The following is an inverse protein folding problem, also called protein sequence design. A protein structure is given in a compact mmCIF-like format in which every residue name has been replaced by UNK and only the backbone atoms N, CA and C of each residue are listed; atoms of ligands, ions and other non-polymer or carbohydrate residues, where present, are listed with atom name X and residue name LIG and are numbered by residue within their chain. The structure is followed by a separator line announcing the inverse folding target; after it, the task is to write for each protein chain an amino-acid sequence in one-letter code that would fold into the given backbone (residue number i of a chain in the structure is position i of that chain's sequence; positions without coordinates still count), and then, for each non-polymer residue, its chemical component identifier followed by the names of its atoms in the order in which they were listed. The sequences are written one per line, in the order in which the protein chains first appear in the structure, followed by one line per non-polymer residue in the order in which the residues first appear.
data_IF_944476551841
#
_entry.id   IF_944476551841
#
_cell.length_a   1.000
_cell.length_b   1.000
_cell.length_c   1.000
_cell.angle_alpha   90.00
_cell.angle_beta   90.00
_cell.angle_gamma   90.00
#
_symmetry.space_group_name_H-M   'P 1'
#
loop_
_entity.id
_entity.type
_entity.pdbx_description
1 polymer ?
#
# COMPACT_ATOMS: atom_id res chain seq x y z
N UNK A 1 -5.34 15.48 3.37
CA UNK A 1 -5.41 15.92 1.53
C UNK A 1 -4.28 15.22 0.36
N UNK A 2 -2.84 15.07 1.14
CA UNK A 2 -1.71 14.81 0.45
C UNK A 2 -2.03 12.91 0.19
N UNK A 3 -2.66 12.48 0.23
CA UNK A 3 -3.24 10.76 0.07
C UNK A 3 -2.86 10.51 -1.33
N UNK A 4 -3.70 11.00 -1.94
CA UNK A 4 -4.27 10.33 -3.43
C UNK A 4 -3.42 11.01 -4.59
N UNK A 5 -2.90 12.10 -4.53
CA UNK A 5 -1.38 12.79 -5.32
C UNK A 5 -0.30 11.95 -5.61
N UNK A 6 -0.14 10.85 -5.36
CA UNK A 6 1.13 9.76 -5.01
C UNK A 6 0.52 8.90 -6.42
N UNK A 7 -1.06 8.67 -5.74
CA UNK A 7 -1.47 7.53 -6.89
C UNK A 7 -2.16 8.07 -8.21
N UNK A 8 -2.51 9.64 -8.52
CA UNK A 8 -2.48 9.83 -9.63
C UNK A 8 -1.10 10.09 -10.68
N UNK A 9 0.16 10.28 -10.08
CA UNK A 9 1.35 10.38 -10.94
C UNK A 9 2.11 8.68 -11.11
N UNK A 10 1.33 7.15 -10.24
CA UNK A 10 1.96 6.08 -10.06
C UNK A 10 1.05 5.28 -11.35
N UNK A 11 -0.23 5.66 -11.72
CA UNK A 11 -1.30 5.34 -12.76
C UNK A 11 -0.63 5.17 -14.28
N UNK A 12 0.48 6.64 -14.72
CA UNK A 12 1.05 6.02 -15.74
C UNK A 12 2.30 5.00 -16.03
N UNK A 13 3.16 5.38 -14.80
CA UNK A 13 4.27 4.12 -14.86
C UNK A 13 4.14 3.31 -14.79
N UNK A 14 2.38 2.73 -14.21
CA UNK A 14 1.53 1.35 -14.09
C UNK A 14 1.09 0.90 -15.21
N UNK A 15 1.25 1.71 -16.22
CA UNK A 15 0.51 1.46 -17.34
C UNK A 15 1.18 1.76 -18.47
N UNK A 16 2.20 1.95 -18.22
CA UNK A 16 3.52 1.90 -19.40
C UNK A 16 4.24 0.87 -19.20
N UNK A 17 4.59 0.27 -17.53
CA UNK A 17 4.91 -0.51 -17.04
C UNK A 17 3.93 -2.11 -17.38
N UNK A 18 2.82 -2.35 -17.68
CA UNK A 18 1.83 -3.21 -17.93
C UNK A 18 1.75 -3.54 -19.56
N UNK A 19 1.99 -2.28 -20.24
CA UNK A 19 2.52 -2.48 -21.75
C UNK A 19 3.48 -2.83 -22.22
N UNK A 20 4.63 -2.45 -21.57
CA UNK A 20 6.01 -2.98 -21.78
C UNK A 20 6.12 -4.36 -21.76
N UNK A 21 6.29 -4.64 -20.39
CA UNK A 21 6.93 -6.07 -20.01
C UNK A 21 6.41 -6.89 -20.71
N UNK A 22 4.85 -7.22 -21.19
CA UNK A 22 4.58 -8.32 -22.28
C UNK A 22 4.85 -7.81 -23.94
N UNK A 23 5.01 -6.80 -24.25
CA UNK A 23 5.72 -6.60 -25.58
C UNK A 23 7.04 -6.20 -25.91
N UNK A 24 8.03 -6.43 -24.78
CA UNK A 24 9.46 -6.35 -25.20
C UNK A 24 9.93 -7.87 -25.37
N UNK A 25 10.02 -8.14 -26.56
CA UNK A 25 10.76 -8.76 -27.23
C UNK A 25 12.31 -9.52 -26.28
N UNK A 26 13.06 -8.81 -25.45
CA UNK A 26 14.21 -9.01 -25.01
C UNK A 26 13.92 -9.89 -23.99
N UNK A 27 12.67 -9.69 -23.06
CA UNK A 27 11.90 -10.53 -21.83
C UNK A 27 11.37 -11.75 -22.05
N UNK A 28 11.29 -11.88 -23.00
CA UNK A 28 10.71 -13.61 -23.57
C UNK A 28 11.94 -14.42 -23.43
N UNK A 29 11.62 -15.21 -22.54
CA UNK A 29 12.26 -16.42 -22.07
C UNK A 29 13.73 -15.97 -21.42
N UNK A 30 13.92 -15.10 -21.12
CA UNK A 30 15.00 -14.88 -20.32
C UNK A 30 14.52 -15.77 -18.88
N UNK A 31 15.71 -16.04 -18.45
CA UNK A 31 15.55 -16.76 -16.93
C UNK A 31 16.11 -15.57 -16.08
N UNK A 32 15.80 -15.80 -15.33
CA UNK A 32 15.99 -14.72 -14.47
C UNK A 32 15.98 -14.92 -12.56
N UNK A 33 17.00 -15.57 -11.92
CA UNK A 33 17.34 -16.70 -10.66
C UNK A 33 16.55 -17.62 -10.51
N UNK A 34 14.60 -17.97 -10.46
CA UNK A 34 14.70 -18.84 -10.19
C UNK A 34 12.76 -18.79 -11.23
N UNK A 35 12.64 -17.89 -12.46
CA UNK A 35 11.76 -17.38 -13.16
C UNK A 35 12.27 -17.87 -14.64
N UNK A 36 11.53 -19.19 -15.19
CA UNK A 36 12.44 -19.43 -16.34
C UNK A 36 11.55 -18.38 -18.07
N UNK A 37 10.58 -17.48 -17.52
CA UNK A 37 10.58 -16.46 -18.28
C UNK A 37 9.70 -15.09 -17.78
N UNK A 38 10.51 -13.92 -17.70
CA UNK A 38 10.25 -12.91 -17.49
C UNK A 38 8.98 -12.24 -17.83
N UNK A 39 8.06 -12.48 -19.19
CA UNK A 39 6.84 -12.35 -19.63
C UNK A 39 5.38 -13.30 -19.18
N UNK A 40 5.59 -13.92 -18.78
CA UNK A 40 4.95 -15.25 -18.38
C UNK A 40 4.81 -15.14 -16.69
N UNK A 41 3.66 -15.99 -16.03
CA UNK A 41 3.45 -15.51 -14.80
C UNK A 41 4.68 -16.71 -14.23
N UNK A 42 5.50 -16.76 -13.32
CA UNK A 42 6.58 -17.42 -12.17
C UNK A 42 5.93 -18.87 -11.62
N UNK A 43 6.00 -19.68 -11.57
CA UNK A 43 5.42 -20.52 -10.77
C UNK A 43 6.39 -21.39 -10.18
N UNK A 44 6.56 -21.49 -9.03
CA UNK A 44 7.35 -22.41 -8.22
C UNK A 44 6.63 -23.46 -7.44
N UNK A 45 5.45 -23.60 -7.30
CA UNK A 45 4.35 -24.59 -6.66
C UNK A 45 3.53 -24.64 -7.10
N UNK A 46 2.59 -25.93 -7.93
CA UNK A 46 1.42 -25.95 -7.94
C UNK A 46 1.11 -27.08 -7.41
N UNK A 47 -0.27 -26.37 -7.20
CA UNK A 47 -1.35 -26.47 -6.09
C UNK A 47 -2.46 -28.26 -7.00
N UNK A 48 -2.51 -28.62 -6.73
CA UNK A 48 -3.30 -30.11 -6.74
C UNK A 48 -4.82 -29.88 -6.73
N UNK A 49 -5.04 -28.79 -6.16
CA UNK A 49 -6.41 -28.03 -6.00
C UNK A 49 -6.69 -26.31 -6.98
N UNK A 50 -7.34 -26.14 -7.37
CA UNK A 50 -7.49 -25.06 -7.68
C UNK A 50 -8.02 -24.09 -6.55
N UNK A 51 -7.38 -22.81 -6.10
CA UNK A 51 -7.99 -22.00 -4.82
C UNK A 51 -8.63 -21.16 -5.63
N UNK A 52 -10.09 -20.34 -5.79
CA UNK A 52 -10.78 -19.66 -6.64
C UNK A 52 -10.42 -18.14 -5.64
N UNK A 53 -10.18 -17.07 -7.27
CA UNK A 53 -8.86 -16.54 -7.24
C UNK A 53 -7.37 -16.35 -6.67
N UNK A 54 -6.95 -17.48 -6.43
CA UNK A 54 -5.11 -17.55 -6.47
C UNK A 54 -5.02 -17.93 -7.55
N UNK A 55 -5.80 -19.24 -8.22
CA UNK A 55 -5.12 -20.08 -9.09
C UNK A 55 -5.01 -21.52 -8.55
N UNK A 56 -4.17 -22.67 -9.71
CA UNK A 56 -3.21 -23.44 -9.16
C UNK A 56 -1.56 -23.63 -8.89
N UNK A 57 -1.38 -22.66 -9.13
CA UNK A 57 -0.18 -22.42 -8.94
C UNK A 57 0.46 -21.48 -7.84
N UNK A 58 1.76 -21.20 -7.75
CA UNK A 58 2.32 -20.03 -6.54
C UNK A 58 3.78 -19.50 -6.93
N UNK A 59 3.37 -17.86 -7.41
CA UNK A 59 4.52 -17.29 -8.14
C UNK A 59 4.57 -16.55 -6.68
N UNK A 60 6.55 -17.20 -6.83
CA UNK A 60 7.60 -16.81 -5.46
C UNK A 60 7.60 -15.45 -5.69
N UNK A 61 7.46 -14.42 -7.21
CA UNK A 61 7.72 -12.96 -7.22
C UNK A 61 6.52 -12.36 -6.52
N UNK A 62 5.14 -12.71 -7.06
CA UNK A 62 4.31 -12.47 -5.97
C UNK A 62 4.16 -12.11 -4.33
N UNK A 63 4.60 -13.34 -3.97
CA UNK A 63 4.52 -13.76 -2.75
C UNK A 63 5.52 -12.46 -2.27
N UNK A 64 7.18 -12.66 -2.43
CA UNK A 64 7.93 -11.78 -2.74
C UNK A 64 7.29 -10.22 -2.30
N UNK A 65 6.57 -9.59 -3.59
CA UNK A 65 6.41 -8.47 -3.69
C UNK A 65 5.36 -8.11 -2.42
N UNK A 66 4.57 -9.07 -2.15
CA UNK A 66 3.47 -8.86 -1.18
C UNK A 66 3.90 -8.69 0.04
N UNK A 67 4.92 -9.60 0.32
CA UNK A 67 5.64 -9.81 1.74
C UNK A 67 6.51 -8.09 1.68
N UNK A 68 7.31 -7.40 0.19
CA UNK A 68 7.72 -6.02 0.42
C UNK A 68 6.91 -5.05 0.75
N UNK A 69 5.80 -5.37 0.05
CA UNK A 69 4.89 -4.21 0.29
C UNK A 69 3.90 -4.42 2.01
N UNK A 70 4.17 -5.32 2.24
CA UNK A 70 3.99 -5.85 3.57
C UNK A 70 4.39 -4.95 4.32
N UNK A 71 6.21 -5.32 4.47
CA UNK A 71 7.34 -4.58 5.38
C UNK A 71 7.10 -2.91 5.03
N UNK A 72 6.90 -2.63 4.03
CA UNK A 72 6.61 -1.00 3.68
C UNK A 72 5.61 -0.28 4.00
N UNK A 73 4.31 -0.90 4.35
CA UNK A 73 3.48 -0.60 5.02
C UNK A 73 3.91 0.08 6.37
N UNK A 74 3.81 -1.30 6.77
CA UNK A 74 4.08 -1.82 8.57
C UNK A 74 5.23 0.12 8.46
N UNK A 75 6.19 -0.11 7.59
CA UNK A 75 7.49 1.15 8.19
C UNK A 75 6.62 2.73 7.77
N UNK A 76 5.70 2.45 7.12
CA UNK A 76 4.99 3.80 6.41
C UNK A 76 4.27 4.46 8.11
N UNK A 77 3.14 2.75 8.47
CA UNK A 77 2.15 3.04 9.20
C UNK A 77 2.72 3.68 11.05
N UNK A 78 3.96 3.09 11.20
CA UNK A 78 4.46 3.29 12.42
C UNK A 78 4.36 5.15 12.89
N UNK A 79 4.10 5.61 11.38
CA UNK A 79 4.39 7.32 11.72
C UNK A 79 3.18 7.88 11.64
N UNK A 80 1.81 7.12 11.28
CA UNK A 80 0.79 7.41 11.19
C UNK A 80 -0.12 7.58 12.69
N UNK A 81 0.13 8.80 13.33
CA UNK A 81 -0.32 8.93 14.72
C UNK A 81 -2.27 8.53 14.84
N UNK A 82 -1.93 7.37 15.77
CA UNK A 82 -2.77 6.70 15.69
C UNK A 82 -4.28 7.27 16.65
N UNK A 83 -5.22 8.19 15.92
CA UNK A 83 -6.47 7.87 16.75
C UNK A 83 -6.85 6.60 16.64
N UNK A 84 -8.55 6.20 17.19
CA UNK A 84 -9.06 5.06 17.21
C UNK A 84 -9.67 4.50 15.80
N UNK A 85 -10.03 5.74 15.23
CA UNK A 85 -10.39 5.56 13.81
C UNK A 85 -9.89 5.08 12.62
N UNK A 86 -8.74 4.96 13.05
CA UNK A 86 -7.56 4.90 12.26
C UNK A 86 -6.83 3.30 12.17
N UNK A 87 -7.06 2.56 13.33
CA UNK A 87 -6.80 1.45 13.81
C UNK A 87 -7.53 0.59 12.53
N UNK A 88 -8.54 0.85 12.31
CA UNK A 88 -9.31 -0.54 11.39
C UNK A 88 -8.60 -0.18 10.14
N UNK A 89 -8.40 0.78 9.75
CA UNK A 89 -7.86 1.44 8.55
C UNK A 89 -6.81 0.79 8.77
N UNK A 90 -5.57 1.03 9.51
CA UNK A 90 -4.38 -0.08 9.73
C UNK A 90 -4.44 -1.29 9.69
N UNK A 91 -5.37 -1.80 10.00
CA UNK A 91 -5.67 -3.73 9.89
C UNK A 91 -5.74 -4.48 7.95
N UNK A 92 -6.35 -3.26 7.24
CA UNK A 92 -6.93 -3.45 6.59
C UNK A 92 -6.00 -3.05 5.48
N UNK A 93 -5.21 -1.95 5.59
CA UNK A 93 -3.99 -1.90 4.67
C UNK A 93 -2.76 -2.56 4.70
N UNK A 94 -2.60 -3.17 6.21
CA UNK A 94 -1.81 -3.73 6.29
C UNK A 94 -1.60 -5.51 5.98
N UNK A 95 -2.67 -6.09 5.95
CA UNK A 95 -3.12 -7.54 6.40
C UNK A 95 -3.94 -7.92 4.86
N UNK A 96 -4.56 -6.78 4.89
CA UNK A 96 -5.86 -6.98 3.87
C UNK A 96 -5.73 -6.65 2.35
N UNK A 97 -4.96 -5.50 2.34
CA UNK A 97 -4.32 -5.06 1.12
C UNK A 97 -3.34 -6.11 0.13
N UNK A 98 -2.38 -6.39 1.09
CA UNK A 98 -0.92 -6.94 0.43
C UNK A 98 -1.43 -8.55 -0.15
N UNK A 99 -2.58 -9.06 0.64
CA UNK A 99 -3.33 -10.18 0.96
C UNK A 99 -3.96 -10.30 -0.43
N UNK A 100 -4.47 -9.37 -0.93
CA UNK A 100 -5.49 -8.96 -1.84
C UNK A 100 -4.33 -9.07 -3.21
N UNK A 101 -3.44 -7.96 -3.29
CA UNK A 101 -2.22 -7.68 -4.30
C UNK A 101 -1.90 -9.46 -4.68
N UNK A 102 -1.20 -10.29 -3.92
CA UNK A 102 -0.46 -11.37 -3.34
C UNK A 102 -1.90 -12.22 -4.56
N UNK A 103 -3.22 -12.24 -4.59
CA UNK A 103 -3.91 -13.34 -4.80
C UNK A 103 -3.89 -13.14 -6.68
N UNK A 104 -3.99 -11.68 -6.60
CA UNK A 104 -4.47 -11.10 -8.25
C UNK A 104 -3.32 -11.14 -8.61
N UNK A 105 -1.88 -10.87 -8.02
CA UNK A 105 -0.79 -10.91 -8.88
C UNK A 105 -0.01 -12.03 -9.06
N UNK A 106 -0.87 -12.92 -8.31
CA UNK A 106 -0.45 -14.24 -8.73
C UNK A 106 -0.36 -14.84 -10.88
N UNK A 107 -1.06 -14.19 -10.79
CA UNK A 107 -1.44 -14.60 -12.70
C UNK A 107 -0.98 -13.43 -13.00
N UNK A 108 -0.15 -12.22 -12.80
CA UNK A 108 0.89 -11.39 -13.49
C UNK A 108 2.09 -11.75 -14.31
N UNK A 109 2.54 -11.18 -14.66
CA UNK A 109 3.96 -11.63 -14.93
C UNK A 109 4.82 -11.20 -14.25
N UNK A 110 5.69 -12.18 -13.90
CA UNK A 110 7.21 -12.05 -13.40
C UNK A 110 7.94 -11.18 -13.38
N UNK A 111 7.90 -10.88 -14.71
CA UNK A 111 8.72 -9.39 -14.58
C UNK A 111 7.84 -8.03 -13.96
N UNK A 112 6.70 -7.94 -14.00
CA UNK A 112 5.97 -7.12 -13.67
C UNK A 112 5.86 -7.10 -11.92
N UNK A 113 5.86 -8.03 -11.19
CA UNK A 113 6.24 -8.45 -9.45
C UNK A 113 7.18 -8.41 -9.24
N UNK A 114 8.25 -8.05 -9.98
CA UNK A 114 9.55 -8.45 -9.91
C UNK A 114 10.14 -6.64 -9.64
N UNK A 115 9.61 -6.06 -10.80
CA UNK A 115 9.68 -4.30 -10.81
C UNK A 115 9.20 -3.77 -9.50
N UNK A 116 7.78 -4.20 -9.32
CA UNK A 116 7.34 -3.75 -8.11
C UNK A 116 8.03 -4.42 -6.29
N UNK A 117 8.46 -5.26 -6.31
CA UNK A 117 9.43 -5.54 -5.48
C UNK A 117 11.01 -4.92 -5.26
N UNK A 118 11.69 -4.71 -6.71
CA UNK A 118 12.45 -3.50 -6.64
C UNK A 118 12.19 -2.24 -6.34
N UNK A 119 11.04 -1.67 -7.44
CA UNK A 119 10.92 -0.30 -6.68
C UNK A 119 10.15 -0.21 -5.46
N UNK A 120 9.92 -1.15 -4.66
CA UNK A 120 9.80 -1.27 -2.93
C UNK A 120 10.61 -1.33 -2.06
N UNK A 121 11.31 -2.15 -2.40
CA UNK A 121 12.56 -2.25 -2.13
C UNK A 121 13.68 -0.96 -1.95
N UNK A 122 13.69 -0.26 -2.99
CA UNK A 122 14.59 1.08 -3.51
C UNK A 122 13.75 2.13 -2.45
N UNK A 123 12.54 2.54 -2.45
CA UNK A 123 11.80 2.94 -1.53
C UNK A 123 11.85 3.40 -0.23
N UNK A 124 11.87 1.78 -0.04
CA UNK A 124 11.89 1.30 1.88
C UNK A 124 13.35 1.91 2.13
N UNK A 125 14.31 1.31 1.12
CA UNK A 125 15.68 2.40 1.41
C UNK A 125 16.06 3.34 1.69
N UNK A 126 15.52 4.10 0.21
CA UNK A 126 15.36 5.72 0.63
C UNK A 126 14.54 6.65 1.73
N UNK A 127 13.76 5.77 1.59
CA UNK A 127 12.70 6.09 3.07
C UNK A 127 13.81 6.22 3.90
N UNK A 128 14.61 4.84 4.57
CA UNK A 128 15.28 4.30 6.12
C UNK A 128 16.40 5.33 5.98
N UNK A 129 17.16 5.68 4.62
CA UNK A 129 18.38 6.73 4.75
C UNK A 129 17.86 8.05 4.59
N UNK A 130 16.31 8.85 4.30
CA UNK A 130 16.61 9.88 4.55
C UNK A 130 15.94 10.09 6.26
N UNK A 131 15.25 9.34 6.63
CA UNK A 131 14.96 8.95 8.16
C UNK A 131 16.42 9.05 8.88
N UNK A 132 17.60 8.10 8.98
CA UNK A 132 18.08 7.91 9.68
C UNK A 132 19.14 9.43 9.27
N UNK A 133 19.39 10.17 8.22
CA UNK A 133 20.75 10.66 7.92
C UNK A 133 19.89 12.46 7.86
N UNK A 134 18.34 12.08 7.80
CA UNK A 134 18.09 13.80 7.09
C UNK A 134 16.65 14.42 8.02
N UNK A 135 16.24 13.21 9.26
CA UNK A 135 15.27 13.48 10.16
C UNK A 135 15.77 13.02 11.07
N UNK A 136 15.75 14.26 12.27
CA UNK A 136 16.35 14.29 13.39
C UNK A 136 14.81 14.39 14.30
N UNK A 137 14.94 12.51 14.70
CA UNK A 137 13.93 12.55 14.86
C UNK A 137 13.60 13.36 15.99
N UNK A 138 14.40 13.36 17.09
CA UNK A 138 14.38 14.18 18.53
C UNK A 138 13.43 15.42 18.09
N UNK A 139 14.03 16.20 17.10
CA UNK A 139 13.31 17.61 17.34
C UNK A 139 11.66 17.52 16.48
N UNK A 140 11.76 16.58 15.73
CA UNK A 140 10.25 16.04 15.11
C UNK A 140 9.45 15.57 16.45
N UNK A 141 10.19 14.92 17.15
CA UNK A 141 9.30 14.18 18.41
C UNK A 141 8.69 15.76 19.71
N UNK A 142 9.63 16.45 19.89
CA UNK A 142 9.53 17.52 20.40
C UNK A 142 8.30 18.42 19.92
N UNK A 143 8.87 18.65 18.50
CA UNK A 143 7.58 19.23 17.80
C UNK A 143 5.94 18.66 17.35
N UNK A 144 6.17 17.33 17.93
CA UNK A 144 4.39 16.35 17.66
C UNK A 144 4.38 16.30 19.30
N UNK A 145 4.84 16.55 19.96
CA UNK A 145 4.89 16.83 21.64
C UNK A 145 3.97 18.41 21.84
N UNK A 146 4.93 19.20 21.61
CA UNK A 146 4.14 20.23 21.44
C UNK A 146 2.82 20.39 20.61
N UNK A 147 2.50 20.09 19.41
CA UNK A 147 1.36 20.00 18.91
C UNK A 147 0.38 19.59 18.84
N UNK A 148 0.75 18.11 19.75
CA UNK A 148 -0.10 17.48 20.42
C UNK A 148 -1.10 17.92 21.36
N UNK A 149 -0.35 18.74 22.46
CA UNK A 149 -0.70 19.49 23.84
C UNK A 149 -1.29 20.76 23.31
N UNK A 150 -1.10 21.67 22.07
CA UNK A 150 -2.26 22.41 21.84
C UNK A 150 -3.50 21.65 21.05
N UNK A 151 -4.61 21.91 21.17
CA UNK A 151 -5.71 21.38 20.57
C UNK A 151 -6.27 21.86 19.39
N UNK A 152 -6.05 20.58 18.44
CA UNK A 152 -6.31 21.13 16.87
C UNK A 152 -7.48 21.93 17.18
N UNK A 153 -7.51 22.71 16.64
CA UNK A 153 -8.78 23.66 15.79
C UNK A 153 -9.47 22.61 15.28
N UNK A 154 -10.92 22.04 15.09
CA UNK A 154 -11.95 21.63 14.09
C UNK A 154 -12.05 22.53 13.28
N UNK A 155 -11.73 21.94 11.36
CA UNK A 155 -12.34 23.09 10.33
C UNK A 155 -13.63 23.47 10.36
N UNK A 156 -14.00 24.23 10.25
CA UNK A 156 -15.15 25.22 10.42
C UNK A 156 -16.05 24.32 9.49
N UNK A 157 -15.85 23.43 8.55
CA UNK A 157 -16.66 22.76 7.75
C UNK A 157 -17.38 21.22 8.68
N UNK A 158 -16.26 21.09 9.55
CA UNK A 158 -16.19 19.80 10.56
C UNK A 158 -17.39 20.21 11.39
N UNK A 159 -17.18 21.44 12.17
CA UNK A 159 -18.05 21.76 12.98
C UNK A 159 -19.28 22.22 12.48
N UNK A 160 -19.56 22.57 11.09
CA UNK A 160 -20.66 22.28 10.72
C UNK A 160 -21.90 20.96 10.42
N UNK A 161 -20.98 20.41 10.06
CA UNK A 161 -21.34 19.17 9.86
C UNK A 161 -21.57 18.09 11.39
N UNK A 162 -21.15 18.93 12.35
CA UNK A 162 -21.25 17.99 13.83
C UNK A 162 -22.67 18.54 14.14
N UNK A 163 -22.61 20.15 13.86
CA UNK A 163 -24.10 21.17 14.61
C UNK A 163 -24.79 20.85 13.55
N UNK A 164 -25.16 19.86 12.50
CA UNK A 164 -26.00 19.53 11.23
C UNK A 164 -26.63 18.46 12.05
N UNK A 165 -25.72 17.48 12.16
CA UNK A 165 -26.24 16.04 12.87
C UNK A 165 -26.97 16.26 14.22
N UNK A 166 -26.84 17.04 15.28
CA UNK A 166 -27.01 17.16 16.53
C UNK A 166 -28.16 17.96 16.19
N UNK A 167 -28.94 18.91 15.17
CA UNK A 167 -30.12 19.57 14.84
C UNK A 167 -31.38 18.22 14.64
N UNK A 168 -30.14 17.60 13.90
CA UNK A 168 -31.06 15.99 13.06
C UNK A 168 -31.38 15.30 14.35
N UNK A 169 -30.45 14.94 15.72
CA UNK A 169 -30.83 14.16 16.11
C UNK A 169 -31.94 14.75 17.55
N UNK A 170 -31.72 16.00 17.76
CA UNK A 170 -33.22 16.91 18.53
C UNK A 170 -34.29 16.81 17.78
N UNK A 171 -33.97 16.56 16.47
CA UNK A 171 -35.90 16.37 15.63
C UNK A 171 -36.09 15.51 15.73
N UNK A 172 -35.32 14.57 15.72
CA UNK A 172 -35.86 13.05 15.88
C UNK A 172 -36.53 12.57 17.22
N UNK A 173 -35.91 13.43 18.43
CA UNK A 173 -36.54 13.33 19.76
C UNK A 173 -37.29 14.03 20.06
N UNK A 174 -37.61 14.74 19.45
CA UNK A 174 -39.03 15.48 19.28
C UNK A 174 -39.91 15.26 18.81
N UNK A 175 -39.43 14.25 17.68
CA UNK A 175 -40.62 13.30 16.83
C UNK A 175 -41.01 11.80 17.68
N UNK A 176 -40.21 11.75 18.58
CA UNK A 176 -41.02 10.45 19.80
C UNK A 176 -41.63 11.14 20.83
#
# INVERSE_FOLDING_TARGET
FGGCLPMLLQFPILFAMFRFFPSSFELRQESFLWADDLSSYDSILDLPFTIPLFGDHVSLFAVLMAISMFFYSRMNMDQMNAGPQMAGMKYMSLYFMPLFLLVLGNNFSSGLSYYYLLSNLITMVQTWVIRKYFVDEDKIYAQLKQKAATPKKKSKFQERLDSAYKAQQQQMKNRK
#
